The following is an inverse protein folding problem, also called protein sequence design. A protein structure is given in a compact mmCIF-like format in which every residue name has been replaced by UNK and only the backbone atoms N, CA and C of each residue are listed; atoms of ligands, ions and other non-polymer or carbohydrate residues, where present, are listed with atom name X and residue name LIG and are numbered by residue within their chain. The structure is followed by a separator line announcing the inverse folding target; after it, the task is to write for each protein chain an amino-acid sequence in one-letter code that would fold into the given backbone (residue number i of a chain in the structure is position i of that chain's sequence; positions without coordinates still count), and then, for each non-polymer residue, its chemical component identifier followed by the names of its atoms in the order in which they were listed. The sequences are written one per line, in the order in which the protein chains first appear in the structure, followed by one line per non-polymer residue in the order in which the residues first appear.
data_IF_746512377980
#
_entry.id   IF_746512377980
#
_cell.length_a   1.000
_cell.length_b   1.000
_cell.length_c   1.000
_cell.angle_alpha   90.00
_cell.angle_beta   90.00
_cell.angle_gamma   90.00
#
_symmetry.space_group_name_H-M   'P 1'
#
loop_
_entity.id
_entity.type
_entity.pdbx_description
1 polymer ?
#
# COMPACT_ATOMS: atom_id res chain seq x y z
N UNK A 1 41.46 -26.88 -40.67
CA UNK A 1 43.15 -26.75 -40.40
C UNK A 1 43.29 -26.76 -39.15
N UNK A 2 43.70 -27.41 -38.17
CA UNK A 2 45.19 -28.48 -37.88
C UNK A 2 45.34 -27.42 -36.84
N UNK A 3 44.80 -27.27 -34.54
CA UNK A 3 45.71 -28.16 -33.91
C UNK A 3 47.30 -26.72 -33.97
N UNK A 4 47.43 -26.73 -32.08
CA UNK A 4 48.09 -27.28 -31.42
C UNK A 4 47.47 -27.15 -29.62
N UNK A 5 47.59 -28.24 -29.35
CA UNK A 5 47.81 -28.35 -27.82
C UNK A 5 49.47 -28.09 -27.18
N UNK A 6 49.53 -27.44 -26.17
CA UNK A 6 50.92 -27.92 -25.33
C UNK A 6 50.31 -27.78 -23.70
N UNK A 7 50.23 -29.07 -23.29
CA UNK A 7 49.94 -28.93 -21.66
C UNK A 7 51.25 -28.48 -20.81
N UNK A 8 51.47 -27.58 -19.84
CA UNK A 8 52.19 -27.64 -19.32
C UNK A 8 51.91 -27.84 -17.72
N UNK A 9 52.46 -29.28 -17.69
CA UNK A 9 52.05 -29.99 -16.15
C UNK A 9 53.29 -29.32 -14.88
N UNK A 10 52.77 -29.27 -14.02
CA UNK A 10 53.14 -28.21 -12.73
C UNK A 10 52.74 -29.20 -11.22
N UNK A 11 54.10 -30.12 -11.29
CA UNK A 11 53.82 -30.74 -10.31
C UNK A 11 53.97 -30.27 -8.80
N UNK A 12 52.55 -30.57 -8.44
CA UNK A 12 52.88 -29.69 -6.85
C UNK A 12 53.43 -30.82 -5.63
N UNK A 13 54.05 -30.89 -4.91
CA UNK A 13 54.72 -30.59 -3.89
C UNK A 13 54.00 -30.24 -2.63
N UNK A 14 53.48 -32.11 -2.14
CA UNK A 14 52.38 -31.77 -0.78
C UNK A 14 53.69 -31.90 0.46
N UNK A 15 53.77 -30.89 0.81
CA UNK A 15 54.52 -30.57 2.28
C UNK A 15 53.52 -31.19 3.17
N UNK A 16 53.50 -32.20 3.90
CA UNK A 16 52.24 -32.35 5.19
C UNK A 16 53.27 -31.62 6.18
N UNK A 17 52.69 -30.56 6.90
CA UNK A 17 53.08 -29.88 8.62
C UNK A 17 52.23 -30.53 8.96
N UNK A 18 52.35 -31.51 9.68
CA UNK A 18 51.91 -32.38 11.10
C UNK A 18 52.08 -30.90 12.21
N UNK A 19 50.60 -30.62 12.45
CA UNK A 19 50.51 -29.79 13.59
C UNK A 19 49.31 -30.15 14.58
N UNK A 20 50.42 -30.48 16.19
CA UNK A 20 49.22 -30.81 16.64
C UNK A 20 48.56 -29.94 17.33
N UNK A 21 47.45 -30.43 18.29
CA UNK A 21 46.95 -29.73 19.40
C UNK A 21 46.37 -28.46 19.14
N UNK A 22 44.93 -28.60 19.73
CA UNK A 22 43.86 -27.46 20.26
C UNK A 22 42.61 -27.58 19.74
N UNK A 23 41.78 -28.86 20.80
CA UNK A 23 40.65 -28.99 20.70
C UNK A 23 39.99 -27.35 21.14
N UNK A 24 39.57 -26.52 20.45
CA UNK A 24 38.89 -25.75 20.44
C UNK A 24 37.02 -25.96 20.20
N UNK A 25 36.48 -26.53 20.83
CA UNK A 25 34.63 -26.47 20.88
C UNK A 25 34.38 -25.61 20.24
N UNK A 26 34.37 -25.04 19.01
CA UNK A 26 33.05 -23.96 18.23
C UNK A 26 32.15 -24.60 18.44
N UNK A 27 30.97 -23.99 19.15
CA UNK A 27 29.66 -24.07 19.25
C UNK A 27 29.17 -23.54 17.74
N UNK A 28 28.72 -24.32 17.23
CA UNK A 28 28.28 -23.66 15.88
C UNK A 28 27.32 -22.61 15.68
N UNK A 29 27.26 -21.71 15.10
CA UNK A 29 26.39 -20.53 15.32
C UNK A 29 24.91 -21.14 15.34
N UNK A 30 24.17 -20.33 16.00
CA UNK A 30 22.53 -20.64 15.77
C UNK A 30 22.16 -19.92 14.46
N UNK A 31 21.57 -21.01 13.67
CA UNK A 31 20.77 -20.42 12.28
C UNK A 31 20.46 -19.01 12.17
N UNK A 32 20.49 -18.52 10.92
CA UNK A 32 19.92 -17.34 11.05
C UNK A 32 18.51 -17.21 11.43
N UNK A 33 18.12 -15.97 12.28
CA UNK A 33 16.34 -16.12 12.46
C UNK A 33 15.75 -15.95 10.48
N UNK A 34 14.37 -16.12 10.68
CA UNK A 34 13.64 -16.04 9.19
C UNK A 34 13.29 -15.01 8.90
N UNK A 35 13.38 -14.25 7.81
CA UNK A 35 13.10 -12.84 7.44
C UNK A 35 11.79 -12.45 8.41
N UNK A 36 11.50 -11.29 8.43
CA UNK A 36 10.25 -11.26 9.09
C UNK A 36 9.20 -11.36 8.10
N UNK A 37 8.30 -11.39 8.50
CA UNK A 37 6.78 -11.77 8.27
C UNK A 37 6.33 -10.39 7.05
N UNK A 38 6.40 -10.11 6.02
CA UNK A 38 5.87 -9.02 5.60
C UNK A 38 4.55 -8.94 6.57
N UNK A 39 4.29 -7.52 6.28
CA UNK A 39 2.81 -7.04 7.26
C UNK A 39 1.53 -7.29 6.49
N UNK A 40 0.59 -7.44 7.32
CA UNK A 40 -0.87 -7.80 6.59
C UNK A 40 -1.16 -6.78 5.85
N UNK A 41 -2.17 -7.70 4.69
CA UNK A 41 -2.84 -6.42 4.23
C UNK A 41 -3.97 -7.30 3.67
N UNK A 42 -5.23 -6.64 4.19
CA UNK A 42 -6.80 -7.05 3.55
C UNK A 42 -7.39 -6.16 2.68
N UNK A 43 -8.19 -6.68 1.58
CA UNK A 43 -9.30 -5.79 0.65
C UNK A 43 -10.23 -4.86 1.35
N UNK A 44 -10.78 -3.85 1.16
CA UNK A 44 -11.77 -3.39 1.95
C UNK A 44 -13.23 -4.30 1.99
N UNK A 45 -13.68 -4.10 3.42
CA UNK A 45 -14.83 -4.15 3.30
C UNK A 45 -15.63 -3.54 3.93
N UNK A 46 -16.48 -3.20 2.87
CA UNK A 46 -17.75 -1.99 3.00
C UNK A 46 -19.34 -2.74 3.64
N UNK A 47 -19.53 -1.52 4.26
CA UNK A 47 -21.11 -1.90 4.92
C UNK A 47 -22.28 -0.11 4.11
N UNK A 48 -23.19 -0.51 3.84
CA UNK A 48 -24.43 0.96 3.70
C UNK A 48 -24.18 1.32 4.60
N UNK A 49 -24.14 2.68 4.83
CA UNK A 49 -24.51 3.75 6.16
C UNK A 49 -25.86 4.19 5.90
N UNK A 50 -26.23 4.64 6.81
CA UNK A 50 -27.55 6.04 6.54
C UNK A 50 -27.64 6.86 5.68
N UNK A 51 -26.69 7.24 5.37
CA UNK A 51 -26.84 8.27 3.89
C UNK A 51 -26.72 7.49 2.86
N UNK A 52 -27.50 7.73 1.74
CA UNK A 52 -27.53 7.16 0.75
C UNK A 52 -26.86 6.70 0.17
N UNK A 53 -26.54 5.70 -1.03
CA UNK A 53 -25.46 5.67 -1.83
C UNK A 53 -24.01 5.83 -0.95
N UNK A 54 -24.00 5.79 -0.13
CA UNK A 54 -22.63 5.77 0.48
C UNK A 54 -22.16 4.73 1.78
N UNK A 55 -21.12 3.83 1.84
CA UNK A 55 -20.32 3.30 1.95
C UNK A 55 -19.72 3.86 2.99
N UNK A 56 -19.53 2.79 4.20
CA UNK A 56 -18.41 3.05 5.11
C UNK A 56 -17.43 1.78 4.89
N UNK A 57 -16.17 1.41 4.61
CA UNK A 57 -15.52 1.03 4.41
C UNK A 57 -14.38 0.87 5.14
N UNK A 58 -13.52 -0.72 5.59
CA UNK A 58 -12.58 -0.62 6.70
C UNK A 58 -11.69 -1.95 6.05
N UNK A 59 -10.13 -1.89 6.16
CA UNK A 59 -9.34 -2.64 5.36
C UNK A 59 -7.54 -2.52 6.08
N UNK A 60 -7.23 -3.70 5.86
CA UNK A 60 -5.70 -3.44 6.91
C UNK A 60 -4.78 -3.59 5.63
N UNK A 61 -3.91 -2.33 6.14
CA UNK A 61 -3.03 -1.83 5.02
C UNK A 61 -1.35 -2.02 5.30
N UNK A 62 -0.93 -2.65 4.85
CA UNK A 62 0.87 -2.65 5.77
C UNK A 62 0.71 -2.87 7.00
N UNK A 63 -0.39 -3.72 7.85
CA UNK A 63 -0.11 -3.58 9.15
C UNK A 63 -1.49 -2.52 9.98
N UNK A 64 -1.87 -1.54 9.24
CA UNK A 64 -2.36 -0.55 9.79
C UNK A 64 -3.80 -0.41 9.37
N UNK A 65 -5.25 -0.54 10.00
CA UNK A 65 -6.06 0.11 10.13
C UNK A 65 -6.55 0.99 9.15
N UNK A 66 -7.20 1.00 7.86
CA UNK A 66 -7.55 2.28 6.66
C UNK A 66 -9.42 2.33 7.12
N UNK A 67 -8.99 3.48 6.97
CA UNK A 67 -11.38 3.54 6.89
C UNK A 67 -11.51 4.44 5.78
N UNK A 68 -12.33 4.25 5.06
CA UNK A 68 -12.89 4.97 4.29
C UNK A 68 -14.21 5.43 3.41
N UNK A 69 -14.96 6.54 3.33
CA UNK A 69 -16.59 6.03 2.56
C UNK A 69 -16.12 6.55 1.14
N UNK A 70 -17.71 5.61 0.62
CA UNK A 70 -17.02 5.61 -0.91
C UNK A 70 -18.76 5.88 -1.14
N UNK A 71 -19.02 7.17 -2.11
CA UNK A 71 -20.31 7.03 -2.79
C UNK A 71 -20.66 7.13 -4.21
N UNK A 72 -21.74 6.16 -4.22
CA UNK A 72 -21.61 5.79 -5.61
C UNK A 72 -22.88 6.13 -5.97
N UNK A 73 -22.92 6.81 -7.23
CA UNK A 73 -24.05 7.56 -7.63
C UNK A 73 -25.22 7.07 -8.23
N UNK A 74 -26.35 7.89 -8.16
CA UNK A 74 -27.77 6.83 -8.19
C UNK A 74 -27.63 6.12 -9.75
N UNK A 75 -27.03 6.92 -10.47
CA UNK A 75 -27.35 6.58 -12.15
C UNK A 75 -25.80 5.36 -12.55
N UNK A 76 -24.99 5.07 -11.58
CA UNK A 76 -23.88 4.37 -11.71
C UNK A 76 -24.34 2.86 -12.38
N UNK A 77 -23.89 2.62 -13.38
CA UNK A 77 -23.99 1.02 -13.66
C UNK A 77 -22.85 0.06 -14.10
N UNK A 78 -22.82 -1.06 -13.42
CA UNK A 78 -21.35 -2.10 -14.25
C UNK A 78 -21.44 -2.31 -15.25
N UNK A 79 -22.98 -2.34 -16.43
CA UNK A 79 -22.46 -2.68 -17.43
C UNK A 79 -22.92 -1.35 -18.58
N UNK A 80 -22.88 -0.53 -17.78
CA UNK A 80 -22.18 0.92 -18.28
C UNK A 80 -21.56 0.57 -18.81
N UNK A 81 -21.17 3.20 -19.20
CA UNK A 81 -19.79 3.49 -19.67
C UNK A 81 -18.95 3.68 -18.22
N UNK A 82 -17.81 3.35 -18.32
CA UNK A 82 -16.98 3.21 -17.32
C UNK A 82 -16.67 4.42 -17.00
N UNK A 83 -17.04 4.85 -15.31
CA UNK A 83 -16.86 6.13 -14.96
C UNK A 83 -15.73 6.61 -14.03
N UNK A 84 -15.57 7.62 -14.00
CA UNK A 84 -14.19 8.49 -13.54
C UNK A 84 -14.47 8.38 -12.14
N UNK A 85 -13.08 8.38 -11.45
CA UNK A 85 -12.98 8.19 -9.68
C UNK A 85 -12.29 9.06 -9.45
N UNK A 86 -12.79 9.46 -8.41
CA UNK A 86 -12.42 11.42 -7.54
C UNK A 86 -11.76 10.72 -5.93
N UNK A 87 -11.17 11.10 -5.31
CA UNK A 87 -10.49 11.01 -4.49
C UNK A 87 -10.67 12.13 -3.53
N UNK A 88 -11.28 12.61 -2.64
CA UNK A 88 -11.65 13.67 -1.65
C UNK A 88 -10.84 13.44 -0.64
N UNK A 89 -9.76 14.22 -0.37
CA UNK A 89 -8.64 13.90 0.93
C UNK A 89 -9.53 15.28 1.71
N UNK A 90 -9.25 14.47 3.18
CA UNK A 90 -9.68 15.40 4.02
C UNK A 90 -8.09 16.68 4.36
N UNK A 91 -8.44 17.92 5.21
CA UNK A 91 -7.46 18.17 5.71
C UNK A 91 -6.55 18.05 6.72
N UNK A 92 -5.40 18.45 7.01
CA UNK A 92 -5.06 18.05 8.93
C UNK A 92 -6.05 18.25 9.60
N UNK A 93 -6.25 17.37 11.10
CA UNK A 93 -7.31 17.18 12.10
C UNK A 93 -8.55 16.95 11.69
N UNK A 94 -8.90 17.31 9.94
CA UNK A 94 -10.76 16.58 9.98
C UNK A 94 -10.37 15.19 9.38
N UNK A 95 -11.50 14.71 9.00
CA UNK A 95 -11.91 14.05 9.11
C UNK A 95 -12.65 13.23 7.84
N UNK A 96 -12.48 11.91 7.16
CA UNK A 96 -13.06 11.79 6.16
C UNK A 96 -14.35 11.90 6.15
N UNK A 97 -15.19 11.44 7.18
CA UNK A 97 -16.92 11.97 7.27
C UNK A 97 -17.04 13.55 6.86
N UNK A 98 -16.45 14.20 7.77
CA UNK A 98 -16.42 15.54 7.63
C UNK A 98 -16.58 16.22 6.17
N UNK A 99 -15.32 15.91 5.73
CA UNK A 99 -14.75 15.88 3.97
C UNK A 99 -16.15 15.66 3.58
N UNK A 100 -16.83 14.44 3.22
CA UNK A 100 -18.12 13.58 3.14
C UNK A 100 -19.20 14.83 3.12
N UNK A 101 -19.26 15.38 3.97
CA UNK A 101 -20.73 15.83 4.61
C UNK A 101 -20.59 17.69 4.15
N UNK A 102 -19.70 18.27 3.75
CA UNK A 102 -19.45 19.99 3.70
C UNK A 102 -19.04 20.38 1.91
N UNK A 103 -18.28 19.24 1.13
CA UNK A 103 -17.25 18.97 0.00
C UNK A 103 -18.34 19.22 -1.03
N UNK A 104 -19.88 18.75 -1.24
CA UNK A 104 -20.89 19.18 -1.89
C UNK A 104 -20.55 17.63 -3.13
N UNK A 105 -19.41 17.26 -3.63
CA UNK A 105 -19.15 15.98 -4.15
C UNK A 105 -20.12 15.11 -4.46
N UNK A 106 -21.07 15.00 -3.50
CA UNK A 106 -22.22 13.36 -4.02
C UNK A 106 -23.41 14.09 -4.90
N UNK A 107 -23.25 15.12 -4.97
CA UNK A 107 -24.44 16.02 -5.92
C UNK A 107 -24.00 15.89 -7.19
N UNK A 108 -22.44 16.55 -6.91
CA UNK A 108 -22.18 16.78 -8.23
C UNK A 108 -21.67 15.29 -9.26
N UNK A 109 -21.36 14.60 -8.20
CA UNK A 109 -21.39 13.05 -8.48
C UNK A 109 -22.96 12.70 -9.41
N UNK A 110 -23.64 12.59 -8.71
CA UNK A 110 -25.06 12.32 -9.02
C UNK A 110 -25.35 13.19 -10.40
N UNK A 111 -24.33 14.40 -10.66
CA UNK A 111 -24.90 14.90 -11.91
C UNK A 111 -24.17 14.65 -13.16
N UNK A 112 -22.76 14.49 -12.71
CA UNK A 112 -21.60 14.39 -14.12
C UNK A 112 -21.30 12.74 -14.22
N UNK A 113 -21.89 11.47 -13.32
CA UNK A 113 -21.60 10.67 -13.09
C UNK A 113 -19.99 9.86 -12.41
N UNK A 114 -19.65 9.92 -11.88
CA UNK A 114 -18.33 9.61 -11.47
C UNK A 114 -18.44 9.11 -9.76
N UNK A 115 -18.06 8.30 -8.98
CA UNK A 115 -17.57 7.78 -7.95
C UNK A 115 -16.49 8.99 -7.40
N UNK A 116 -17.08 8.88 -5.92
CA UNK A 116 -16.23 9.71 -5.16
C UNK A 116 -15.63 8.84 -4.16
N UNK A 117 -14.23 8.77 -3.77
CA UNK A 117 -13.58 8.36 -2.15
C UNK A 117 -13.33 9.08 -1.11
N UNK A 118 -13.98 9.27 -0.43
CA UNK A 118 -13.01 9.90 0.85
C UNK A 118 -12.37 8.92 1.56
N UNK A 119 -10.85 9.11 1.43
CA UNK A 119 -10.06 8.35 2.48
C UNK A 119 -9.53 8.38 4.04
N UNK A 120 -9.51 8.05 4.74
CA UNK A 120 -9.07 8.85 6.46
C UNK A 120 -7.74 8.75 6.44
N UNK A 121 -6.95 9.85 6.49
CA UNK A 121 -5.16 9.78 6.88
C UNK A 121 -5.69 9.29 8.63
N UNK A 122 -4.37 8.90 8.60
CA UNK A 122 -3.46 8.14 9.80
C UNK A 122 -3.43 9.18 10.65
N UNK A 123 -3.03 8.97 11.93
CA UNK A 123 -2.93 10.24 13.62
C UNK A 123 -1.51 9.86 13.07
N UNK A 124 -1.22 11.19 13.22
CA UNK A 124 0.20 11.95 13.27
C UNK A 124 0.89 11.69 15.09
N UNK A 125 2.06 10.93 15.33
CA UNK A 125 2.22 10.01 16.42
C UNK A 125 2.62 11.08 17.65
N UNK A 126 2.81 12.18 16.83
CA UNK A 126 3.36 13.88 17.89
C UNK A 126 2.39 14.84 18.26
N UNK A 127 1.14 14.81 17.33
CA UNK A 127 0.37 15.51 17.85
C UNK A 127 -0.79 15.16 18.38
N UNK A 128 -1.47 13.58 18.05
CA UNK A 128 -2.40 12.87 18.10
C UNK A 128 -3.69 13.56 16.92
N UNK A 129 -3.10 13.79 15.67
CA UNK A 129 -4.18 14.28 14.67
C UNK A 129 -3.98 13.76 13.55
N UNK A 130 -5.41 13.43 13.06
CA UNK A 130 -5.44 12.54 11.13
C UNK A 130 -4.59 13.52 10.37
N UNK A 131 -3.98 13.04 9.57
CA UNK A 131 -3.05 13.78 8.54
C UNK A 131 -2.67 13.17 7.82
N UNK A 132 -2.33 13.22 6.49
CA UNK A 132 -1.13 12.41 5.40
C UNK A 132 0.05 12.56 5.35
N UNK A 133 0.40 11.79 5.36
CA UNK A 133 2.10 11.87 5.73
C UNK A 133 2.84 12.56 4.15
N UNK A 134 3.06 13.48 4.41
CA UNK A 134 3.80 14.39 3.18
C UNK A 134 5.11 15.05 3.36
N UNK A 135 5.98 14.37 3.82
CA UNK A 135 7.18 14.46 4.57
C UNK A 135 7.27 16.14 5.06
N UNK A 136 8.14 16.60 5.59
CA UNK A 136 8.45 17.62 5.92
C UNK A 136 8.32 17.65 7.95
N UNK A 137 6.79 18.07 8.10
CA UNK A 137 6.70 18.86 9.28
C UNK A 137 5.97 17.15 9.72
N UNK A 138 5.78 15.99 8.41
CA UNK A 138 4.87 14.71 9.46
C UNK A 138 6.07 13.61 9.09
N UNK A 139 7.43 14.43 9.17
CA UNK A 139 8.38 13.30 9.41
C UNK A 139 8.48 12.41 10.42
N UNK A 140 7.59 12.23 11.73
CA UNK A 140 7.43 11.22 12.25
C UNK A 140 6.37 10.41 11.86
N UNK A 141 5.94 10.35 11.18
CA UNK A 141 4.79 9.62 10.63
C UNK A 141 5.81 8.45 9.70
N UNK A 142 5.20 6.87 10.08
CA UNK A 142 5.65 6.17 8.89
C UNK A 142 4.71 5.47 8.20
N UNK A 143 3.27 5.92 8.01
CA UNK A 143 2.51 5.58 7.20
C UNK A 143 2.60 5.91 6.01
N UNK A 144 2.38 5.04 5.06
CA UNK A 144 2.50 5.40 3.44
C UNK A 144 1.30 5.61 2.81
N UNK A 145 1.00 6.85 2.99
CA UNK A 145 -0.24 7.30 1.98
C UNK A 145 -0.75 6.79 0.79
N UNK A 146 0.64 6.64 0.17
CA UNK A 146 0.63 7.04 -0.90
C UNK A 146 0.75 5.10 -1.49
N UNK A 147 1.00 4.65 -1.34
CA UNK A 147 0.55 2.91 -1.18
C UNK A 147 -0.94 2.97 -1.12
N UNK A 148 -1.66 3.57 0.11
CA UNK A 148 -3.01 3.12 0.78
C UNK A 148 -3.46 4.18 -0.93
N UNK A 149 -3.27 4.66 -1.05
CA UNK A 149 -4.47 5.51 -2.32
C UNK A 149 -4.33 4.36 -3.55
N UNK A 150 -3.10 4.28 -4.03
CA UNK A 150 -2.93 3.11 -4.45
C UNK A 150 -4.01 2.10 -4.94
N UNK A 151 -3.53 1.43 -3.26
CA UNK A 151 -4.52 0.20 -3.07
C UNK A 151 -6.12 0.58 -3.38
N UNK A 152 -6.51 1.87 -3.42
CA UNK A 152 -7.86 1.69 -3.40
C UNK A 152 -8.29 2.11 -5.09
N UNK A 153 -7.43 2.85 -5.52
CA UNK A 153 -7.26 2.69 -7.75
C UNK A 153 -7.25 0.99 -7.58
N UNK A 154 -6.29 -0.04 -7.62
CA UNK A 154 -6.82 -1.06 -7.94
C UNK A 154 -8.10 -1.28 -7.85
N UNK A 155 -7.91 -1.56 -6.32
CA UNK A 155 -9.80 -2.25 -5.45
C UNK A 155 -10.75 -1.96 -6.18
N UNK A 156 -10.66 -0.46 -6.42
CA UNK A 156 -11.86 -0.13 -7.11
C UNK A 156 -12.22 -0.25 -8.79
N UNK A 157 -10.92 -0.57 -9.40
CA UNK A 157 -10.57 -0.91 -10.69
C UNK A 157 -11.38 -2.30 -10.72
N UNK A 158 -10.82 -2.69 -10.02
CA UNK A 158 -11.40 -4.57 -9.94
C UNK A 158 -13.01 -4.81 -9.60
N UNK A 159 -13.65 -3.63 -9.00
CA UNK A 159 -14.97 -4.34 -8.06
C UNK A 159 -15.43 -3.27 -8.85
N UNK A 160 -15.68 -2.12 -9.94
CA UNK A 160 -16.31 -1.32 -10.11
C UNK A 160 -16.16 -1.02 -12.08
N UNK A 161 -16.54 -0.34 -12.44
CA UNK A 161 -16.57 -0.31 -14.13
C UNK A 161 -15.82 1.43 -13.89
N UNK A 162 -14.40 1.14 -13.52
CA UNK A 162 -13.88 2.71 -13.67
C UNK A 162 -13.30 3.25 -14.84
N UNK A 163 -12.97 3.87 -15.45
CA UNK A 163 -11.73 4.33 -15.94
C UNK A 163 -10.71 4.89 -15.91
N UNK A 164 -9.31 3.63 -15.79
CA UNK A 164 -8.40 4.22 -14.54
C UNK A 164 -7.80 4.96 -15.52
N UNK A 165 -8.11 5.37 -16.74
CA UNK A 165 -7.14 7.27 -17.37
C UNK A 165 -8.02 8.35 -17.25
N UNK A 166 -8.99 8.35 -15.84
CA UNK A 166 -9.91 9.05 -15.47
C UNK A 166 -9.53 9.53 -13.87
N UNK A 167 -8.53 9.26 -13.34
CA UNK A 167 -8.51 9.11 -11.82
C UNK A 167 -7.97 10.45 -11.22
N UNK A 168 -9.26 11.08 -10.24
CA UNK A 168 -8.36 12.92 -9.60
C UNK A 168 -8.58 12.57 -8.55
N UNK A 169 -7.94 13.58 -7.90
CA UNK A 169 -7.68 14.07 -6.76
C UNK A 169 -7.76 15.42 -6.02
N UNK A 170 -8.21 15.81 -4.89
CA UNK A 170 -8.67 16.85 -4.66
C UNK A 170 -8.45 16.89 -3.24
N UNK A 171 -8.26 17.98 -2.36
CA UNK A 171 -7.94 17.81 -0.57
C UNK A 171 -7.65 19.61 -0.65
#
# INVERSE_FOLDING_TARGET
MRNFFKGCYISIIVIFLSSCGGSSSSTPAPPPAPPPTPPSSTPPVCTLTSTQNTYYCTMTRKGLNRELYIYIPANYSENGSPVPLLFSLHGYTSRAIWNLGYTGFRSIADEEGFIVIYPQGSILPTTGQTHWNVGGWTTTSTTDDIDFIESLIDWTGANFNINLDRVYSTG
#
